data_IF_360781753712
#
_entry.id   IF_360781753712
#
_cell.length_a   1.000
_cell.length_b   1.000
_cell.length_c   1.000
_cell.angle_alpha   90.00
_cell.angle_beta   90.00
_cell.angle_gamma   90.00
#
_symmetry.space_group_name_H-M   'P 1'
#
loop_
_entity.id
_entity.type
_entity.pdbx_description
1 polymer ?
#
# COMPACT_ATOMS: atom_id res chain seq x y z
N UNK A 1 7.35 25.34 7.57
CA UNK A 1 7.05 24.31 7.37
C UNK A 1 7.17 23.38 8.46
N UNK A 2 6.27 23.61 9.57
CA UNK A 2 5.77 22.52 10.52
C UNK A 2 4.64 22.30 10.43
N UNK A 3 3.34 22.99 10.12
CA UNK A 3 1.94 22.42 10.08
C UNK A 3 1.61 21.56 9.19
N UNK A 4 1.75 20.95 8.21
CA UNK A 4 1.38 19.89 7.42
C UNK A 4 1.50 18.82 7.84
N UNK A 5 2.56 18.95 8.74
CA UNK A 5 2.97 17.20 9.42
C UNK A 5 2.37 16.94 10.23
N UNK A 6 1.50 18.21 11.10
CA UNK A 6 0.25 17.88 12.56
C UNK A 6 -1.06 17.36 11.88
N UNK A 7 -1.11 18.05 10.77
CA UNK A 7 -2.32 17.52 10.14
C UNK A 7 -2.24 16.42 9.54
N UNK A 8 -1.69 15.97 8.93
CA UNK A 8 -1.08 15.02 8.19
C UNK A 8 -1.00 13.42 9.51
N UNK A 9 -0.55 13.96 10.23
CA UNK A 9 -0.42 12.64 11.51
C UNK A 9 -2.21 12.41 12.11
N UNK A 10 -2.79 13.50 11.83
CA UNK A 10 -4.71 13.12 12.34
C UNK A 10 -5.44 12.99 11.66
N UNK A 11 -4.56 12.93 10.11
CA UNK A 11 -5.78 12.74 8.95
C UNK A 11 -5.48 10.80 8.71
N UNK A 12 -4.39 10.76 9.09
CA UNK A 12 -3.34 9.26 9.38
C UNK A 12 -4.52 8.50 10.33
N UNK A 13 -4.71 9.22 11.65
CA UNK A 13 -5.25 8.68 12.95
C UNK A 13 -6.22 8.63 12.70
N UNK A 14 -7.30 9.53 11.56
CA UNK A 14 -8.87 9.95 11.92
C UNK A 14 -9.14 8.49 10.70
N UNK A 15 -8.32 8.21 9.65
CA UNK A 15 -8.65 7.20 8.64
C UNK A 15 -8.14 5.41 8.89
N UNK A 16 -7.26 5.52 10.19
CA UNK A 16 -7.31 3.97 10.67
C UNK A 16 -8.36 3.49 11.52
N UNK A 17 -9.24 4.74 12.37
CA UNK A 17 -10.43 4.24 13.09
C UNK A 17 -11.55 3.87 12.13
N UNK A 18 -11.80 4.47 10.81
CA UNK A 18 -12.95 3.89 9.88
C UNK A 18 -12.38 2.65 9.12
N UNK A 19 -11.60 1.90 10.00
CA UNK A 19 -11.61 0.38 9.26
C UNK A 19 -12.43 -0.60 10.09
N UNK A 20 -13.62 -0.42 10.13
CA UNK A 20 -14.43 -1.13 10.52
C UNK A 20 -16.05 -1.47 9.86
N UNK A 21 -15.42 -2.36 8.72
CA UNK A 21 -15.77 -3.16 7.52
C UNK A 21 -15.01 -3.67 6.61
N UNK A 22 -15.02 -5.26 7.13
CA UNK A 22 -14.52 -6.30 5.78
C UNK A 22 -13.97 -7.55 6.20
N UNK A 23 -14.43 -8.32 6.38
CA UNK A 23 -14.53 -9.89 6.32
C UNK A 23 -13.43 -10.57 7.18
N UNK A 24 -14.14 -11.41 8.40
CA UNK A 24 -13.15 -12.07 8.70
C UNK A 24 -12.99 -13.60 8.20
N UNK A 25 -12.24 -13.66 7.65
CA UNK A 25 -11.30 -15.22 7.22
C UNK A 25 -10.02 -15.53 8.33
N UNK A 26 -10.73 -16.71 8.72
CA UNK A 26 -9.45 -16.86 9.75
C UNK A 26 -7.94 -17.08 9.13
N UNK A 27 -6.99 -17.00 9.07
CA UNK A 27 -5.96 -17.08 8.03
C UNK A 27 -4.81 -17.44 9.46
N UNK A 28 -4.24 -18.33 8.91
CA UNK A 28 -2.97 -18.92 9.30
C UNK A 28 -1.89 -17.76 9.29
N UNK A 29 -0.88 -17.08 10.00
CA UNK A 29 -0.73 -16.44 10.47
C UNK A 29 0.31 -16.09 8.69
N UNK A 30 0.32 -15.29 8.12
CA UNK A 30 0.27 -14.77 6.63
C UNK A 30 0.43 -13.09 7.01
N UNK A 31 1.63 -13.16 5.46
CA UNK A 31 2.65 -12.20 5.54
C UNK A 31 3.04 -11.64 7.14
N UNK A 32 3.02 -10.27 7.12
CA UNK A 32 3.23 -9.06 8.63
C UNK A 32 3.47 -9.99 10.12
N UNK A 33 2.77 -11.11 10.09
CA UNK A 33 2.25 -12.14 10.91
C UNK A 33 3.71 -13.07 10.89
N UNK A 34 4.61 -13.13 10.37
CA UNK A 34 5.67 -14.31 9.86
C UNK A 34 6.83 -13.62 10.86
N UNK A 35 6.97 -12.03 10.87
CA UNK A 35 7.87 -11.43 11.69
C UNK A 35 9.03 -10.97 10.62
N UNK A 36 8.88 -11.62 9.44
CA UNK A 36 9.94 -11.25 8.13
C UNK A 36 9.90 -9.78 7.51
N UNK A 37 11.14 -9.19 7.25
CA UNK A 37 11.35 -7.95 6.64
C UNK A 37 10.48 -8.40 5.50
N UNK A 38 10.02 -6.34 4.97
CA UNK A 38 9.18 -6.56 3.44
C UNK A 38 10.70 -6.36 2.83
N UNK A 39 11.39 -7.15 1.44
CA UNK A 39 12.75 -6.87 0.85
C UNK A 39 11.47 -5.81 -0.14
N UNK A 40 10.36 -6.22 -1.12
CA UNK A 40 10.12 -5.08 -2.04
C UNK A 40 8.33 -5.65 -2.25
N UNK A 41 7.94 -4.85 -2.76
CA UNK A 41 6.76 -5.06 -3.67
C UNK A 41 6.82 -5.50 -5.15
N UNK A 42 6.06 -6.48 -5.74
CA UNK A 42 6.31 -7.36 -6.77
C UNK A 42 5.52 -6.97 -7.53
N UNK A 43 3.65 -6.68 -7.27
CA UNK A 43 2.51 -5.73 -7.95
C UNK A 43 1.89 -5.53 -6.77
N UNK A 44 0.65 -4.62 -7.45
CA UNK A 44 -0.20 -4.47 -6.79
C UNK A 44 -1.83 -5.15 -7.39
N UNK A 45 -2.78 -5.26 -6.76
CA UNK A 45 -3.94 -5.58 -7.74
C UNK A 45 -5.06 -5.05 -6.89
N UNK A 46 -6.38 -4.70 -7.48
CA UNK A 46 -7.44 -4.40 -6.79
C UNK A 46 -8.04 -5.55 -6.65
N UNK A 47 -8.51 -6.13 -5.16
CA UNK A 47 -9.43 -7.20 -4.87
C UNK A 47 -10.50 -6.55 -4.02
N UNK A 48 -11.94 -6.58 -4.64
CA UNK A 48 -12.83 -6.36 -4.26
C UNK A 48 -12.84 -5.29 -3.53
N UNK A 49 -12.25 -3.83 -4.38
CA UNK A 49 -12.06 -2.37 -4.27
C UNK A 49 -11.45 -1.93 -3.15
N UNK A 50 -10.54 -3.05 -2.25
CA UNK A 50 -9.35 -2.83 -1.74
C UNK A 50 -8.30 -3.23 -2.49
N UNK A 51 -7.55 -2.40 -2.40
CA UNK A 51 -5.69 -2.27 -2.72
C UNK A 51 -5.03 -3.45 -2.13
N UNK A 52 -4.50 -4.76 -2.83
CA UNK A 52 -4.12 -5.58 -1.85
C UNK A 52 -2.43 -5.29 -3.20
N UNK A 53 -1.12 -5.46 -2.10
CA UNK A 53 0.06 -5.93 -2.39
C UNK A 53 0.65 -7.08 -2.54
N UNK A 54 1.15 -7.12 -3.50
CA UNK A 54 2.20 -9.02 -3.10
C UNK A 54 3.61 -8.23 -3.15
N UNK A 55 3.67 -8.67 -1.65
CA UNK A 55 4.74 -8.51 -1.32
C UNK A 55 6.12 -9.72 -0.83
N UNK A 56 6.93 -9.33 -1.29
CA UNK A 56 8.23 -10.29 -1.06
C UNK A 56 9.12 -9.75 -0.25
N UNK A 57 9.21 -10.93 0.74
CA UNK A 57 10.07 -10.96 2.21
C UNK A 57 11.02 -11.52 2.10
N UNK A 58 11.65 -10.62 2.67
CA UNK A 58 13.46 -10.92 3.03
C UNK A 58 13.75 -12.65 3.72
N UNK A 59 14.64 -13.09 2.97
CA UNK A 59 14.78 -15.30 3.87
C UNK A 59 13.68 -15.86 3.01
N UNK A 60 12.20 -15.33 2.16
CA UNK A 60 11.79 -16.40 1.98
C UNK A 60 11.46 -15.61 0.50
N UNK A 61 11.17 -17.12 -0.22
CA UNK A 61 10.65 -16.76 -1.71
C UNK A 61 9.04 -17.05 -2.05
N UNK A 62 8.70 -17.02 -1.02
CA UNK A 62 7.29 -17.14 -1.02
C UNK A 62 6.80 -15.54 -0.61
N UNK A 63 6.03 -15.30 -1.70
CA UNK A 63 5.28 -13.62 -1.73
C UNK A 63 4.31 -14.47 -1.34
N UNK A 64 3.61 -12.80 -0.54
CA UNK A 64 2.02 -12.74 0.21
C UNK A 64 0.97 -11.79 0.22
N UNK A 65 -0.02 -11.94 -0.27
CA UNK A 65 -0.70 -11.01 -0.89
C UNK A 65 -0.74 -9.81 0.97
N UNK A 66 -0.91 -8.74 0.91
CA UNK A 66 -0.99 -7.92 2.01
C UNK A 66 -1.62 -6.63 1.64
N UNK A 67 -2.98 -6.31 2.45
CA UNK A 67 -3.62 -4.82 2.23
C UNK A 67 -2.89 -3.72 2.28
N UNK A 68 -2.60 -3.14 0.91
CA UNK A 68 -2.05 -1.65 1.24
C UNK A 68 -2.05 -0.91 2.33
N UNK A 69 -3.02 -0.80 2.97
CA UNK A 69 -3.48 -0.47 4.46
C UNK A 69 -2.22 -0.80 5.06
N UNK A 70 -2.54 -1.94 5.58
CA UNK A 70 -1.28 -2.76 6.63
C UNK A 70 0.39 -1.98 6.02
N UNK A 71 0.22 -2.07 4.94
CA UNK A 71 2.32 -2.21 4.07
C UNK A 71 2.30 -0.39 4.53
N UNK A 72 1.70 0.62 4.00
CA UNK A 72 1.60 1.65 4.70
C UNK A 72 2.45 1.87 6.11
N UNK A 73 1.67 1.29 6.91
CA UNK A 73 1.75 1.84 8.49
C UNK A 73 3.15 0.64 8.67
N UNK A 74 3.51 -0.69 8.27
CA UNK A 74 4.57 -1.21 9.09
C UNK A 74 5.56 -0.91 7.77
N UNK A 75 5.97 -0.62 6.61
CA UNK A 75 6.67 -0.61 5.99
C UNK A 75 6.63 0.63 4.75
N UNK A 76 6.25 1.50 5.50
CA UNK A 76 6.15 2.71 4.52
C UNK A 76 7.36 3.07 3.34
N UNK A 77 8.90 3.12 3.72
CA UNK A 77 9.65 3.30 2.26
C UNK A 77 9.24 2.23 1.79
N UNK A 78 9.65 0.88 2.04
CA UNK A 78 9.09 -0.17 0.55
C UNK A 78 7.87 0.25 -0.53
N UNK A 79 6.76 0.67 0.29
CA UNK A 79 5.77 1.52 -0.68
C UNK A 79 6.26 2.24 -1.34
N UNK A 80 6.40 3.65 -0.90
CA UNK A 80 6.91 4.51 -1.95
C UNK A 80 7.74 4.23 -2.80
N UNK A 81 8.71 3.70 -2.46
CA UNK A 81 9.52 3.29 -3.55
C UNK A 81 9.12 2.18 -4.62
N UNK A 82 8.15 1.17 -4.68
CA UNK A 82 6.88 0.91 -5.53
C UNK A 82 6.49 1.84 -5.91
N UNK A 83 5.70 3.05 -5.76
CA UNK A 83 5.15 3.96 -6.49
C UNK A 83 5.93 4.99 -7.28
N UNK A 84 7.27 5.31 -6.81
CA UNK A 84 8.54 5.88 -7.01
C UNK A 84 9.06 4.99 -8.61
N UNK A 85 9.05 3.98 -8.83
CA UNK A 85 9.89 3.10 -9.89
C UNK A 85 8.40 2.90 -10.43
N UNK A 86 7.25 3.06 -10.92
CA UNK A 86 6.31 3.43 -11.43
C UNK A 86 5.22 4.22 -11.71
N UNK A 87 6.02 5.35 -10.90
CA UNK A 87 5.36 6.55 -11.31
C UNK A 87 5.73 7.30 -12.83
N UNK A 88 4.91 7.06 -13.65
CA UNK A 88 4.54 7.59 -15.14
C UNK A 88 3.57 8.98 -14.76
N UNK A 89 4.56 10.43 -15.06
CA UNK A 89 3.82 11.26 -15.22
C UNK A 89 3.31 11.33 -16.74
N UNK A 90 1.85 11.00 -16.36
CA UNK A 90 1.11 11.69 -17.59
C UNK A 90 1.53 12.93 -18.26
N UNK A 91 1.95 13.37 -18.73
CA UNK A 91 2.05 15.28 -19.37
C UNK A 91 0.87 15.13 -20.25
N UNK A 92 0.29 14.49 -20.80
CA UNK A 92 -0.17 14.25 -22.09
C UNK A 92 -2.01 13.79 -21.77
N UNK A 93 -2.80 14.29 -21.25
CA UNK A 93 -3.97 14.70 -21.65
C UNK A 93 -4.19 16.02 -21.60
N UNK A 94 -3.08 16.73 -22.08
CA UNK A 94 -3.11 18.00 -23.17
C UNK A 94 -3.80 17.94 -24.62
N UNK A 95 -5.35 17.74 -25.02
CA UNK A 95 -5.79 17.97 -25.99
C UNK A 95 -6.32 16.72 -27.09
N UNK A 96 -6.99 16.76 -26.84
CA UNK A 96 -7.71 15.70 -27.51
C UNK A 96 -9.72 16.81 -28.15
N UNK A 97 -8.77 17.82 -28.45
CA UNK A 97 -9.74 18.92 -29.05
C UNK A 97 -9.98 18.44 -30.20
N UNK A 98 -11.25 18.31 -31.03
CA UNK A 98 -11.51 17.65 -32.49
C UNK A 98 -11.52 18.92 -33.84
N UNK A 99 -11.25 18.43 -34.62
CA UNK A 99 -10.94 18.96 -36.03
C UNK A 99 -11.49 17.43 -37.08
#
# INVERSE_FOLDING_TARGET
GRFYLRQWNLIIFYNNTYSFVGDKKEKKARGFERGLEAEKILGATDAAGELMFLMKWKDSSDADVVPAKVANVKCPQVVIKYYEERLVWDSSTCGKDKK
#
